data_IF_503942775170
#
_entry.id   IF_503942775170
#
_cell.length_a   1.000
_cell.length_b   1.000
_cell.length_c   1.000
_cell.angle_alpha   90.00
_cell.angle_beta   90.00
_cell.angle_gamma   90.00
#
_symmetry.space_group_name_H-M   'P 1'
#
loop_
_entity.id
_entity.type
_entity.pdbx_description
1 polymer ?
#
# COMPACT_ATOMS: atom_id res chain seq x y z
N UNK A 1 -32.10 -4.27 -11.49
CA UNK A 1 -30.49 -4.17 -12.13
C UNK A 1 -30.16 -2.99 -11.62
N UNK A 2 -28.78 -2.93 -12.04
CA UNK A 2 -27.81 -1.82 -11.29
C UNK A 2 -27.30 -0.63 -12.08
N UNK A 3 -27.43 -1.11 -13.46
CA UNK A 3 -27.37 -0.42 -14.29
C UNK A 3 -27.92 0.87 -14.45
N UNK A 4 -29.46 1.02 -14.69
CA UNK A 4 -30.09 2.46 -14.45
C UNK A 4 -29.51 3.57 -13.62
N UNK A 5 -28.85 2.69 -12.41
CA UNK A 5 -28.32 3.64 -11.30
C UNK A 5 -26.93 4.00 -11.36
N UNK A 6 -25.50 3.20 -12.32
CA UNK A 6 -24.68 3.84 -12.83
C UNK A 6 -24.86 5.26 -13.19
N UNK A 7 -23.62 5.87 -12.20
CA UNK A 7 -22.94 7.51 -12.68
C UNK A 7 -21.74 7.19 -13.93
N UNK A 8 -21.88 7.92 -14.21
CA UNK A 8 -20.66 8.32 -15.06
C UNK A 8 -20.43 9.39 -15.37
N UNK A 9 -19.51 9.94 -14.66
CA UNK A 9 -19.26 11.74 -15.25
C UNK A 9 -17.66 11.98 -15.34
N UNK A 10 -17.29 12.45 -16.10
CA UNK A 10 -16.20 13.09 -16.70
C UNK A 10 -16.23 14.80 -16.46
N UNK A 11 -15.15 14.98 -15.82
CA UNK A 11 -15.41 16.71 -15.38
C UNK A 11 -13.73 17.19 -15.14
N UNK A 12 -13.45 17.78 -15.75
CA UNK A 12 -11.78 18.57 -15.12
C UNK A 12 -10.41 17.39 -15.46
N UNK A 13 -10.94 16.17 -15.66
CA UNK A 13 -9.57 15.49 -15.83
C UNK A 13 -10.25 14.44 -15.02
N UNK A 14 -10.93 14.59 -13.58
CA UNK A 14 -11.43 13.18 -13.40
C UNK A 14 -13.00 12.78 -13.96
N UNK A 15 -12.41 10.74 -14.29
CA UNK A 15 -13.58 10.14 -14.44
C UNK A 15 -14.28 9.63 -13.30
N UNK A 16 -15.43 10.28 -12.30
CA UNK A 16 -16.17 9.38 -11.77
C UNK A 16 -17.61 8.27 -12.28
N UNK A 17 -17.31 6.92 -11.53
CA UNK A 17 -18.11 5.55 -11.61
C UNK A 17 -18.83 5.57 -10.06
N UNK A 18 -19.53 5.56 -9.76
CA UNK A 18 -20.88 5.39 -9.22
C UNK A 18 -21.97 4.54 -8.94
N UNK A 19 -22.69 4.92 -7.85
CA UNK A 19 -24.10 4.94 -8.19
C UNK A 19 -24.69 5.97 -7.15
N UNK A 20 -25.80 6.05 -7.75
CA UNK A 20 -26.79 6.95 -7.68
C UNK A 20 -27.86 6.59 -6.41
N UNK A 21 -26.97 6.96 -5.45
CA UNK A 21 -28.08 6.64 -4.04
C UNK A 21 -29.17 7.50 -3.69
N UNK A 22 -29.47 8.67 -4.20
CA UNK A 22 -30.45 9.98 -4.10
C UNK A 22 -31.78 8.43 -4.89
N UNK A 23 -31.14 8.51 -6.06
CA UNK A 23 -32.38 7.51 -6.72
C UNK A 23 -32.55 6.03 -6.49
N UNK A 24 -31.85 5.22 -5.17
CA UNK A 24 -31.75 4.04 -4.59
C UNK A 24 -32.69 4.19 -3.59
N UNK A 25 -32.27 5.28 -2.34
CA UNK A 25 -32.74 4.71 -1.33
C UNK A 25 -31.57 3.52 -0.57
N UNK A 26 -32.22 2.98 0.48
CA UNK A 26 -31.17 2.01 1.50
C UNK A 26 -31.54 0.64 0.52
N UNK A 27 -31.39 0.30 -0.46
CA UNK A 27 -31.14 -0.97 -1.12
C UNK A 27 -30.24 -2.13 -1.36
N UNK A 28 -30.67 -3.12 -0.76
CA UNK A 28 -29.41 -4.03 -1.08
C UNK A 28 -29.46 -4.63 -2.50
N UNK A 29 -28.56 -4.21 -3.39
CA UNK A 29 -28.14 -4.68 -4.92
C UNK A 29 -28.04 -6.06 -4.89
N UNK A 30 -28.60 -6.88 -5.42
CA UNK A 30 -28.04 -8.25 -6.03
C UNK A 30 -28.02 -8.51 -7.60
N UNK A 31 -27.04 -8.94 -7.70
CA UNK A 31 -26.95 -9.33 -9.43
C UNK A 31 -25.69 -9.60 -9.60
N UNK A 32 -25.23 -9.84 -10.91
CA UNK A 32 -23.89 -9.60 -11.83
C UNK A 32 -23.07 -8.20 -11.56
N UNK A 33 -21.62 -8.49 -11.20
CA UNK A 33 -21.30 -6.84 -11.22
C UNK A 33 -21.60 -6.46 -12.47
N UNK A 34 -20.91 -5.06 -12.60
CA UNK A 34 -20.83 -3.90 -13.44
C UNK A 34 -19.62 -3.91 -13.81
N UNK A 35 -19.20 -4.30 -15.30
CA UNK A 35 -17.87 -3.38 -15.67
C UNK A 35 -17.75 -2.65 -16.65
N UNK A 36 -16.69 -1.65 -15.97
CA UNK A 36 -16.64 -0.37 -16.78
C UNK A 36 -15.06 -0.09 -17.70
N UNK A 37 -15.32 -0.79 -19.01
CA UNK A 37 -14.12 -0.29 -19.80
C UNK A 37 -13.77 1.02 -19.66
N UNK A 38 -12.22 1.71 -19.02
CA UNK A 38 -12.09 2.50 -19.33
C UNK A 38 -10.58 2.87 -20.09
N UNK A 39 -10.49 3.58 -20.94
CA UNK A 39 -8.98 4.28 -21.61
C UNK A 39 -8.78 6.10 -21.51
N UNK A 40 -7.98 5.93 -20.88
CA UNK A 40 -7.46 7.53 -20.39
C UNK A 40 -5.30 7.73 -20.65
N UNK A 41 -5.02 8.93 -21.49
CA UNK A 41 -3.62 9.28 -21.65
C UNK A 41 -2.94 8.87 -20.44
N UNK A 42 -3.55 8.82 -19.30
CA UNK A 42 -2.50 9.33 -18.40
C UNK A 42 -3.56 9.04 -17.12
N UNK A 43 -3.02 8.08 -16.09
CA UNK A 43 -3.96 7.65 -14.62
C UNK A 43 -2.88 8.53 -13.43
N UNK A 44 -2.86 9.35 -12.92
CA UNK A 44 -2.01 9.22 -11.84
C UNK A 44 -2.68 8.95 -10.07
N UNK A 45 -4.02 8.78 -10.60
CA UNK A 45 -5.02 8.66 -9.12
C UNK A 45 -5.65 7.91 -9.58
N UNK A 46 -5.90 6.91 -8.54
CA UNK A 46 -7.46 6.30 -8.34
C UNK A 46 -8.10 6.47 -7.22
N UNK A 47 -9.12 6.65 -6.66
CA UNK A 47 -9.56 6.59 -5.64
C UNK A 47 -10.93 5.45 -5.94
N UNK A 48 -10.66 4.16 -4.25
CA UNK A 48 -11.74 3.20 -4.87
C UNK A 48 -12.44 2.88 -3.24
N UNK A 49 -13.93 2.74 -3.66
CA UNK A 49 -14.51 2.98 -1.91
C UNK A 49 -15.40 1.39 -2.31
N UNK A 50 -16.16 1.45 -1.41
CA UNK A 50 -17.40 0.64 -0.92
C UNK A 50 -17.45 -0.86 -2.25
N UNK A 51 -16.31 -1.77 -2.01
CA UNK A 51 -16.30 -2.65 -2.28
C UNK A 51 -16.07 -2.82 -3.75
N UNK A 52 -15.73 -1.72 -4.50
CA UNK A 52 -15.70 -1.40 -6.00
C UNK A 52 -14.24 -1.88 -6.14
N UNK A 53 -13.67 -2.43 -7.46
CA UNK A 53 -12.43 -3.22 -8.09
C UNK A 53 -11.92 -1.77 -9.01
N UNK A 54 -10.79 -1.73 -9.31
CA UNK A 54 -9.80 -1.63 -10.19
C UNK A 54 -8.98 -2.76 -10.74
N UNK A 55 -8.78 -3.40 -11.70
CA UNK A 55 -7.87 -4.17 -12.33
C UNK A 55 -7.03 -3.00 -13.59
N UNK A 56 -5.86 -2.73 -13.67
CA UNK A 56 -5.03 -2.19 -15.05
C UNK A 56 -4.44 -3.43 -15.79
N UNK A 57 -4.93 -3.36 -16.66
CA UNK A 57 -4.56 -4.59 -17.69
C UNK A 57 -2.89 -4.80 -18.23
N UNK A 58 -2.49 -3.36 -17.99
CA UNK A 58 -1.23 -2.88 -18.90
C UNK A 58 -0.36 -1.96 -17.86
N UNK A 59 1.04 -1.86 -18.38
CA UNK A 59 1.59 -1.28 -17.48
C UNK A 59 1.19 0.16 -17.00
N UNK A 60 1.38 0.37 -15.98
CA UNK A 60 0.85 1.88 -15.86
C UNK A 60 2.39 2.90 -15.87
N UNK A 61 1.75 3.66 -16.68
CA UNK A 61 3.28 4.80 -16.48
C UNK A 61 3.08 6.36 -16.42
N UNK A 62 3.41 6.86 -15.36
CA UNK A 62 3.19 7.92 -14.60
C UNK A 62 4.34 9.12 -14.96
N UNK A 63 4.49 10.13 -15.31
CA UNK A 63 5.80 10.87 -15.49
C UNK A 63 5.79 11.65 -13.72
N UNK A 64 4.86 12.02 -13.29
CA UNK A 64 4.85 12.15 -12.20
C UNK A 64 4.48 11.33 -11.14
N UNK A 65 4.00 11.67 -9.86
CA UNK A 65 3.80 10.72 -8.37
C UNK A 65 2.54 10.09 -8.98
N UNK A 66 2.40 9.25 -8.79
CA UNK A 66 1.07 7.95 -8.54
C UNK A 66 -0.18 7.89 -7.43
N UNK A 67 -0.73 7.88 -6.99
CA UNK A 67 -1.72 8.30 -5.42
C UNK A 67 -2.98 7.27 -5.71
N UNK A 68 -3.33 6.36 -4.94
CA UNK A 68 -4.07 5.16 -4.64
C UNK A 68 -4.41 5.62 -3.61
N UNK A 69 -5.80 5.40 -3.63
CA UNK A 69 -6.97 5.26 -2.26
C UNK A 69 -7.86 4.46 -2.46
N UNK A 70 -8.29 3.57 -1.60
CA UNK A 70 -8.48 2.14 -0.93
C UNK A 70 -9.23 2.40 -0.06
N UNK A 71 -10.65 2.54 0.07
CA UNK A 71 -11.12 2.11 1.33
C UNK A 71 -12.63 1.04 0.92
N UNK A 72 -13.14 0.70 2.49
CA UNK A 72 -14.37 0.01 2.85
C UNK A 72 -14.58 -1.20 2.11
N UNK A 73 -13.26 -1.83 1.64
CA UNK A 73 -13.00 -3.37 1.08
C UNK A 73 -13.08 -2.95 -0.46
N UNK A 74 -12.62 -1.89 -0.74
CA UNK A 74 -12.29 -1.92 -2.33
C UNK A 74 -10.92 -2.27 -2.78
N UNK A 75 -10.74 -3.18 -3.85
CA UNK A 75 -9.56 -3.18 -4.20
C UNK A 75 -9.09 -2.65 -5.12
N UNK A 76 -7.67 -3.17 -5.66
CA UNK A 76 -6.83 -2.22 -6.87
C UNK A 76 -5.58 -3.55 -6.95
N UNK A 77 -5.81 -3.82 -8.45
CA UNK A 77 -4.56 -4.96 -9.09
C UNK A 77 -4.35 -4.11 -10.42
N UNK A 78 -2.66 -3.99 -10.37
CA UNK A 78 -1.64 -3.81 -11.31
C UNK A 78 -0.99 -4.90 -11.22
N UNK A 79 -0.29 -4.89 -12.56
CA UNK A 79 0.49 -5.51 -12.61
C UNK A 79 2.03 -4.93 -12.90
N UNK A 80 2.31 -3.91 -13.50
CA UNK A 80 3.50 -3.26 -13.76
C UNK A 80 3.17 -1.73 -13.33
N UNK A 81 3.83 -0.80 -12.20
CA UNK A 81 3.94 0.76 -12.27
C UNK A 81 5.43 1.02 -12.34
N UNK A 82 5.78 2.31 -13.54
CA UNK A 82 6.45 3.11 -13.43
C UNK A 82 6.41 4.53 -13.18
N UNK A 83 6.22 5.18 -11.88
CA UNK A 83 6.27 6.73 -11.56
C UNK A 83 7.57 7.60 -11.23
N UNK A 84 7.44 8.71 -10.61
CA UNK A 84 8.09 9.35 -9.89
C UNK A 84 8.21 9.01 -8.74
N UNK A 85 7.06 9.33 -8.03
CA UNK A 85 6.46 8.94 -6.58
C UNK A 85 5.48 7.80 -6.81
N UNK A 86 5.18 6.68 -6.05
CA UNK A 86 4.07 5.86 -5.58
C UNK A 86 3.32 6.24 -4.21
N UNK A 87 2.23 6.80 -3.87
CA UNK A 87 1.65 7.00 -2.64
C UNK A 87 -0.10 5.98 -2.86
N UNK A 88 0.29 5.10 -1.60
CA UNK A 88 -0.87 4.20 -1.15
C UNK A 88 -1.37 4.93 0.20
N UNK A 89 -2.71 4.79 0.28
CA UNK A 89 -3.84 5.23 1.59
C UNK A 89 -4.76 4.35 1.31
N UNK A 90 -5.02 3.44 2.09
CA UNK A 90 -5.64 2.27 2.91
C UNK A 90 -6.36 2.52 4.09
N UNK A 91 -7.83 2.41 3.55
CA UNK A 91 -8.16 1.56 5.11
C UNK A 91 -9.32 0.73 5.00
N UNK A 92 -10.18 0.54 6.52
CA UNK A 92 -10.81 -0.01 6.40
C UNK A 92 -10.94 -1.41 5.32
N UNK A 93 -10.42 -2.61 5.56
CA UNK A 93 -10.12 -3.83 4.55
C UNK A 93 -10.18 -3.43 3.46
N UNK A 94 -9.73 -2.46 2.77
CA UNK A 94 -9.18 -2.20 1.32
C UNK A 94 -8.00 -3.17 1.22
N UNK A 95 -7.46 -3.58 -0.14
CA UNK A 95 -6.51 -4.45 -0.60
C UNK A 95 -6.10 -3.62 -1.84
N UNK A 96 -4.60 -3.56 -1.82
CA UNK A 96 -3.80 -2.82 -3.10
C UNK A 96 -2.80 -3.92 -3.60
N UNK A 97 -2.83 -4.35 -4.53
CA UNK A 97 -2.20 -5.84 -5.13
C UNK A 97 -1.14 -5.06 -6.54
N UNK A 98 0.35 -4.79 -6.10
CA UNK A 98 0.83 -4.16 -7.28
C UNK A 98 2.07 -5.46 -7.75
N UNK A 99 2.17 -6.08 -9.05
CA UNK A 99 3.32 -6.70 -9.07
C UNK A 99 4.96 -6.35 -9.19
N UNK A 100 4.89 -5.43 -10.01
CA UNK A 100 6.15 -4.59 -10.05
C UNK A 100 6.44 -3.32 -10.40
N UNK A 101 6.94 -2.71 -9.17
CA UNK A 101 7.11 -0.74 -9.26
C UNK A 101 8.33 -0.44 -9.44
N UNK A 102 8.72 0.54 -10.75
CA UNK A 102 9.99 0.97 -10.50
C UNK A 102 10.06 2.60 -9.91
N UNK A 103 10.16 2.79 -9.03
CA UNK A 103 10.05 4.28 -8.14
C UNK A 103 10.91 5.28 -7.94
N UNK A 104 10.93 5.95 -7.57
CA UNK A 104 11.74 6.79 -6.71
C UNK A 104 11.36 6.61 -5.36
N UNK A 105 10.10 7.46 -5.26
CA UNK A 105 10.00 7.08 -3.45
C UNK A 105 8.83 6.21 -3.45
N UNK A 106 8.34 5.22 -2.64
CA UNK A 106 7.11 4.78 -2.17
C UNK A 106 6.72 5.34 -0.87
N UNK A 107 5.57 5.54 -0.80
CA UNK A 107 4.69 6.01 0.95
C UNK A 107 3.42 5.03 0.84
N UNK A 108 3.40 4.49 2.12
CA UNK A 108 2.44 3.12 2.05
C UNK A 108 1.66 3.32 3.43
N UNK A 109 0.51 4.04 3.77
CA UNK A 109 -0.35 4.58 4.45
C UNK A 109 -1.30 3.17 4.50
N UNK A 110 -1.40 2.34 6.12
CA UNK A 110 -2.31 1.45 6.11
C UNK A 110 -3.11 1.58 7.17
N UNK A 111 -4.23 1.57 7.63
CA UNK A 111 -5.09 1.37 8.49
C UNK A 111 -6.52 0.52 8.49
N UNK A 112 -6.57 -0.03 9.74
CA UNK A 112 -8.38 -0.76 9.71
C UNK A 112 -8.53 -1.97 9.16
N UNK A 113 -7.41 -2.72 9.41
CA UNK A 113 -7.52 -4.57 8.44
C UNK A 113 -7.07 -4.22 6.58
N UNK A 114 -6.59 -3.48 6.45
CA UNK A 114 -6.19 -2.90 5.01
C UNK A 114 -4.93 -3.72 4.77
N UNK A 115 -4.69 -4.30 3.25
CA UNK A 115 -3.79 -4.61 3.18
C UNK A 115 -3.18 -4.73 1.67
N UNK A 116 -1.55 -4.34 1.97
CA UNK A 116 -0.96 -3.78 0.18
C UNK A 116 0.36 -5.59 0.28
N UNK A 117 -0.10 -5.29 -0.95
CA UNK A 117 1.22 -6.59 -1.75
C UNK A 117 2.17 -5.71 -2.84
N UNK A 118 3.15 -5.72 -2.31
CA UNK A 118 3.89 -5.01 -3.83
C UNK A 118 5.11 -6.71 -3.80
N UNK A 119 5.05 -7.26 -4.93
CA UNK A 119 5.75 -8.74 -5.32
C UNK A 119 7.33 -8.15 -5.46
N UNK A 120 7.45 -6.57 -6.57
CA UNK A 120 8.73 -6.65 -6.94
C UNK A 120 8.85 -5.68 -6.46
N UNK A 121 9.69 -4.32 -5.74
CA UNK A 121 9.82 -3.01 -6.13
C UNK A 121 11.40 -2.87 -5.92
N UNK A 122 11.55 -1.91 -6.69
CA UNK A 122 12.40 -1.28 -6.72
C UNK A 122 12.65 0.26 -6.61
N UNK A 123 13.32 1.00 -5.84
CA UNK A 123 13.27 2.32 -5.37
C UNK A 123 14.12 2.89 -4.86
N UNK A 124 14.19 4.43 -4.13
CA UNK A 124 15.50 5.29 -3.77
C UNK A 124 15.25 5.44 -2.52
N UNK A 125 13.68 5.66 -2.28
CA UNK A 125 13.49 5.91 -0.66
C UNK A 125 12.15 5.22 -0.50
N UNK A 126 11.72 4.58 0.57
CA UNK A 126 10.38 4.04 1.18
C UNK A 126 9.99 4.63 2.72
N UNK A 127 8.72 4.59 2.41
CA UNK A 127 8.08 5.11 4.11
C UNK A 127 7.00 4.61 4.14
N UNK A 128 6.82 3.71 5.40
CA UNK A 128 5.53 2.71 5.35
C UNK A 128 5.23 2.53 6.63
N UNK A 129 3.87 3.66 7.00
CA UNK A 129 3.10 3.94 8.06
C UNK A 129 2.18 2.57 8.23
N UNK A 130 1.89 1.94 9.26
CA UNK A 130 0.96 0.74 9.15
C UNK A 130 0.36 1.19 10.76
N UNK A 131 -0.86 0.87 10.67
CA UNK A 131 -1.64 0.71 11.94
C UNK A 131 -3.01 0.05 12.35
N UNK A 132 -3.61 -0.24 13.23
CA UNK A 132 -5.19 -1.16 13.36
C UNK A 132 -5.01 -2.34 12.76
N UNK A 133 -4.36 -3.06 13.08
CA UNK A 133 -4.46 -4.27 12.47
C UNK A 133 -4.26 -4.66 10.53
N UNK A 134 -4.07 -3.29 10.31
CA UNK A 134 -3.27 -3.66 8.82
C UNK A 134 -2.26 -4.50 8.22
N UNK A 135 -1.98 -5.20 7.28
CA UNK A 135 -0.86 -5.66 6.76
C UNK A 135 0.03 -5.34 5.25
N UNK A 136 0.92 -5.07 5.35
CA UNK A 136 1.99 -5.12 4.28
C UNK A 136 3.07 -5.97 4.57
N UNK A 137 2.72 -6.32 2.65
CA UNK A 137 4.14 -7.50 2.28
C UNK A 137 5.30 -6.32 1.47
N UNK A 138 5.95 -6.63 1.34
CA UNK A 138 7.01 -5.72 0.66
C UNK A 138 8.18 -6.48 0.53
N UNK A 139 8.54 -6.56 -1.37
CA UNK A 139 10.19 -7.22 -1.57
C UNK A 139 10.14 -6.70 -2.81
N UNK A 140 11.51 -6.49 -2.60
CA UNK A 140 13.08 -6.25 -4.07
C UNK A 140 13.68 -5.33 -3.33
N UNK A 141 13.87 -4.24 -3.92
CA UNK A 141 15.28 -3.33 -3.55
C UNK A 141 14.50 -2.00 -2.94
N UNK A 142 15.09 -1.50 -1.72
CA UNK A 142 15.80 0.06 -1.68
C UNK A 142 16.85 0.85 -1.72
N UNK A 143 17.41 1.57 -2.46
CA UNK A 143 19.05 2.06 -3.11
C UNK A 143 19.06 2.94 -1.83
N UNK A 144 18.46 3.64 -0.99
CA UNK A 144 18.36 4.41 0.19
C UNK A 144 17.85 4.24 1.59
N UNK A 145 17.03 4.99 1.78
CA UNK A 145 16.11 4.51 3.28
C UNK A 145 14.76 3.90 3.17
N UNK A 146 14.44 3.09 4.05
CA UNK A 146 13.65 2.21 4.48
C UNK A 146 13.56 2.93 5.33
N UNK A 147 11.90 3.44 5.75
CA UNK A 147 11.45 4.36 7.33
C UNK A 147 10.17 3.32 7.46
N UNK A 148 9.83 2.76 8.58
CA UNK A 148 9.00 1.99 9.24
C UNK A 148 8.51 2.56 10.33
N UNK A 149 7.12 2.85 10.40
CA UNK A 149 6.31 3.28 11.53
C UNK A 149 5.05 2.78 11.90
N UNK A 150 5.13 1.49 12.74
CA UNK A 150 4.29 0.38 12.70
C UNK A 150 3.48 0.29 14.49
N UNK A 151 2.24 0.52 14.89
CA UNK A 151 1.70 0.31 15.52
C UNK A 151 0.55 -0.76 15.96
N UNK A 152 -0.06 -0.71 16.85
CA UNK A 152 -1.66 -1.12 17.03
C UNK A 152 -1.21 -2.55 16.02
N UNK A 153 -0.82 -3.79 16.40
CA UNK A 153 -1.49 -4.87 16.05
C UNK A 153 -1.11 -4.89 14.57
N UNK A 154 -0.53 -3.71 13.86
CA UNK A 154 -0.39 -4.16 12.24
C UNK A 154 0.81 -4.89 12.06
N UNK A 155 0.93 -5.49 11.08
CA UNK A 155 1.96 -6.42 10.56
C UNK A 155 2.58 -6.11 9.45
N UNK A 156 4.04 -5.93 9.08
CA UNK A 156 4.60 -5.46 8.31
C UNK A 156 5.88 -6.88 7.79
N UNK A 157 5.86 -7.13 6.55
CA UNK A 157 6.84 -8.24 6.23
C UNK A 157 7.71 -7.61 4.95
N UNK A 158 8.58 -7.36 5.32
CA UNK A 158 9.60 -6.85 4.30
C UNK A 158 11.19 -7.76 4.25
N UNK A 159 11.11 -8.46 4.88
CA UNK A 159 12.22 -9.62 5.30
C UNK A 159 13.25 -9.91 3.87
N UNK A 160 12.25 -9.68 2.29
CA UNK A 160 12.60 -10.04 1.44
C UNK A 160 12.90 -8.73 0.52
N UNK A 161 12.47 -7.44 1.10
CA UNK A 161 12.93 -5.92 0.60
C UNK A 161 14.25 -5.50 1.48
N UNK A 162 15.51 -5.67 0.56
CA UNK A 162 16.71 -5.34 0.87
C UNK A 162 16.93 -3.41 0.84
N UNK A 163 16.86 -3.20 1.66
CA UNK A 163 17.34 -1.51 1.96
C UNK A 163 18.75 -1.63 2.42
N UNK A 164 19.47 -0.31 1.76
CA UNK A 164 20.69 0.33 2.21
C UNK A 164 20.49 0.47 3.63
N UNK A 165 20.27 1.39 4.02
CA UNK A 165 19.38 1.96 5.54
C UNK A 165 17.98 1.72 6.20
N UNK A 166 18.22 1.36 7.46
CA UNK A 166 16.89 0.97 7.83
C UNK A 166 16.48 1.77 9.21
N UNK A 167 15.00 2.74 8.93
CA UNK A 167 14.93 3.50 10.21
C UNK A 167 13.40 2.35 10.74
N UNK A 168 13.21 1.95 12.36
CA UNK A 168 12.04 1.08 11.98
C UNK A 168 11.50 1.73 13.33
N UNK A 169 10.67 2.04 13.60
CA UNK A 169 9.83 1.98 15.40
C UNK A 169 8.77 1.62 15.06
N UNK A 170 8.34 0.69 16.37
CA UNK A 170 7.37 -0.48 16.51
C UNK A 170 6.70 -0.50 17.65
N UNK A 171 5.40 -0.17 17.94
CA UNK A 171 4.66 -0.04 18.90
C UNK A 171 3.42 -1.06 19.41
N UNK A 172 2.62 -0.55 20.33
CA UNK A 172 1.37 -1.71 20.49
C UNK A 172 1.18 -2.86 20.21
N UNK A 173 2.15 -4.49 20.15
CA UNK A 173 2.26 -5.44 19.91
C UNK A 173 2.14 -5.67 18.63
N UNK A 174 2.55 -4.37 17.63
CA UNK A 174 2.98 -4.74 16.35
C UNK A 174 3.94 -5.12 15.89
N UNK A 175 4.21 -5.87 14.34
CA UNK A 175 5.49 -6.76 14.09
C UNK A 175 5.69 -6.32 13.14
N UNK A 176 7.33 -6.19 13.27
CA UNK A 176 7.85 -5.76 11.72
C UNK A 176 8.86 -7.01 11.41
N UNK A 177 9.00 -7.70 10.07
CA UNK A 177 10.30 -7.73 9.83
C UNK A 177 10.90 -7.32 8.69
N UNK A 178 12.38 -6.49 8.49
CA UNK A 178 13.08 -6.03 7.74
C UNK A 178 14.08 -6.58 6.90
N UNK A 179 14.82 -5.70 6.17
CA UNK A 179 16.12 -6.24 5.79
C UNK A 179 17.20 -4.91 5.40
N UNK A 180 18.32 -4.85 6.73
CA UNK A 180 19.02 -3.65 6.28
C UNK A 180 20.10 -4.35 5.60
N UNK A 181 21.19 -3.94 4.99
CA UNK A 181 22.49 -3.86 4.01
C UNK A 181 23.21 -3.06 4.74
N UNK A 182 23.39 -2.06 5.01
CA UNK A 182 24.30 -1.13 5.93
C UNK A 182 24.35 -0.62 6.95
N UNK A 183 22.81 -0.39 7.53
CA UNK A 183 22.55 0.28 8.71
C UNK A 183 21.17 0.05 9.11
N UNK A 184 20.79 -0.38 10.67
CA UNK A 184 19.54 -0.52 11.18
C UNK A 184 19.71 0.73 12.68
N UNK A 185 18.20 1.17 12.79
CA UNK A 185 17.85 1.82 13.81
C UNK A 185 16.79 1.41 13.73
N UNK A 186 16.27 1.03 15.06
CA UNK A 186 15.48 0.17 15.50
C UNK A 186 15.13 0.67 17.11
N UNK A 187 13.39 0.80 17.01
CA UNK A 187 12.81 0.99 18.75
C UNK A 187 11.87 0.18 18.86
N UNK A 188 11.78 -0.93 19.45
CA UNK A 188 9.98 -1.30 19.60
C UNK A 188 9.89 -1.15 21.22
N UNK A 189 8.11 -1.27 21.38
CA UNK A 189 8.02 -0.81 22.65
C UNK A 189 6.68 -1.56 22.50
N UNK A 190 6.14 -1.81 23.90
CA UNK A 190 4.90 -1.81 24.15
C UNK A 190 4.31 -3.32 23.88
N UNK A 191 5.20 -4.44 23.23
CA UNK A 191 5.10 -6.04 23.46
C UNK A 191 5.21 -5.63 21.37
N UNK A 192 5.33 -4.91 21.10
CA UNK A 192 5.97 -4.73 19.83
C UNK A 192 7.06 -5.95 19.34
N UNK A 193 7.44 -6.23 18.18
CA UNK A 193 8.51 -7.57 17.73
C UNK A 193 8.83 -6.77 16.25
N UNK A 194 10.80 -6.60 16.67
CA UNK A 194 11.22 -5.99 15.17
C UNK A 194 12.15 -7.09 15.19
N UNK A 195 12.23 -7.73 13.63
CA UNK A 195 13.09 -8.69 13.70
C UNK A 195 13.59 -8.59 12.08
N UNK A 196 15.07 -8.62 11.90
CA UNK A 196 15.40 -7.86 10.99
C UNK A 196 16.59 -8.90 10.34
N UNK A 197 16.77 -8.93 8.89
CA UNK A 197 17.72 -9.68 8.22
C UNK A 197 18.85 -9.14 7.71
N UNK A 198 19.74 -9.65 7.20
CA UNK A 198 20.89 -9.09 6.63
C UNK A 198 22.39 -9.17 7.80
N UNK A 199 23.58 -8.45 7.36
CA UNK A 199 24.40 -7.98 8.50
C UNK A 199 25.17 -6.93 8.41
N UNK A 200 24.27 -5.71 8.91
CA UNK A 200 24.39 -3.83 8.43
C UNK A 200 25.74 -3.66 9.37
N UNK A 201 26.32 -3.03 9.13
CA UNK A 201 28.04 -2.90 9.85
C UNK A 201 27.52 -1.91 11.41
N UNK A 202 26.44 -1.21 11.04
CA UNK A 202 26.10 0.37 12.12
C UNK A 202 24.67 -0.61 12.65
N UNK A 203 24.75 -1.52 13.75
CA UNK A 203 23.53 -1.53 14.69
C UNK A 203 23.29 -0.42 16.05
N UNK A 204 21.57 0.27 15.95
CA UNK A 204 21.10 0.82 17.08
C UNK A 204 19.90 0.27 17.05
N UNK A 205 19.97 -0.72 18.05
CA UNK A 205 18.83 -1.32 18.87
C UNK A 205 18.87 -1.69 19.91
N UNK A 206 17.68 -1.44 20.70
CA UNK A 206 17.47 -1.91 21.95
C UNK A 206 16.96 -3.98 21.29
N UNK A 207 18.57 -4.77 21.96
CA UNK A 207 18.12 -6.37 21.23
C UNK A 207 16.90 -7.26 22.31
N UNK A 208 15.95 -6.70 23.26
CA UNK A 208 15.37 -7.06 24.29
C UNK A 208 14.20 -7.87 23.32
N UNK A 209 13.67 -6.79 22.27
CA UNK A 209 12.53 -6.32 21.45
C UNK A 209 13.04 -6.32 20.22
N UNK A 210 14.09 -6.31 19.67
CA UNK A 210 14.62 -6.20 18.33
C UNK A 210 15.75 -7.41 18.20
N UNK A 211 15.12 -8.41 17.18
CA UNK A 211 16.23 -9.64 17.27
C UNK A 211 16.30 -9.85 15.17
N UNK A 212 17.74 -10.27 15.23
CA UNK A 212 18.15 -10.69 14.07
C UNK A 212 17.65 -11.98 13.50
N UNK A 213 17.12 -11.92 12.51
CA UNK A 213 16.59 -13.75 11.88
C UNK A 213 17.73 -13.99 11.39
#
# INVERSE_FOLDING_TARGET
>A
KILPYLVVKNSGGELVLGLDFEKTGRVTMTGNPVTVYVSAPEINRMSVSSGASIKVDKDLRVDDDLLMEASSGAMISIEDVRASGFSMDLSSGSSVKVGNASVRSLIISTSSGSMVNLDNVSCTSSNVSSSSGSSVSLRGKCGGVAHYDISSASSVKAADFVASDVNAQASSGSSLKCHAAKSITAEASSGAKIRYKGRPADVNADKSDVKRL
#
